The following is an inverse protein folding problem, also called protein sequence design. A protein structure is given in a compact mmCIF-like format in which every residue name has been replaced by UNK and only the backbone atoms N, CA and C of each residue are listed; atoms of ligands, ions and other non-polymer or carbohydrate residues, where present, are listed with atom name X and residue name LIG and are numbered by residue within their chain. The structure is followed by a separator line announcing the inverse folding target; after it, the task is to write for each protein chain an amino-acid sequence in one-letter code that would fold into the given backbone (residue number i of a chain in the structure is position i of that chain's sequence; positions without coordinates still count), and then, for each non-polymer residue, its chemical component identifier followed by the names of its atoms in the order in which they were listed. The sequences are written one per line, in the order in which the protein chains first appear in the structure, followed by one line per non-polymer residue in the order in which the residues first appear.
data_IF_211377593753
#
_entry.id   IF_211377593753
#
_cell.length_a   1.000
_cell.length_b   1.000
_cell.length_c   1.000
_cell.angle_alpha   90.00
_cell.angle_beta   90.00
_cell.angle_gamma   90.00
#
_symmetry.space_group_name_H-M   'P 1'
#
loop_
_entity.id
_entity.type
_entity.pdbx_description
1 polymer ?
#
# COMPACT_ATOMS: atom_id res chain seq x y z
N UNK A 1 -10.17 5.61 38.23
CA UNK A 1 -10.07 4.36 37.58
C UNK A 1 -10.08 4.58 36.24
N UNK A 2 -9.55 4.90 35.17
CA UNK A 2 -9.17 4.00 34.12
C UNK A 2 -10.71 3.39 33.46
N UNK A 3 -10.46 4.32 32.11
CA UNK A 3 -9.44 3.58 31.21
C UNK A 3 -8.94 4.88 30.34
N UNK A 4 -7.77 5.71 29.64
CA UNK A 4 -7.52 6.09 28.44
C UNK A 4 -7.87 4.80 27.63
N UNK A 5 -9.00 5.07 26.88
CA UNK A 5 -8.81 4.22 25.33
C UNK A 5 -7.59 4.92 24.73
N UNK A 6 -6.82 4.19 24.61
CA UNK A 6 -5.66 4.34 23.46
C UNK A 6 -6.33 3.31 22.56
N UNK A 7 -6.84 4.11 21.34
CA UNK A 7 -7.03 3.74 20.34
C UNK A 7 -5.57 3.36 19.58
N UNK A 8 -5.59 1.92 20.09
CA UNK A 8 -3.81 1.22 19.40
C UNK A 8 -4.54 0.96 17.97
N UNK A 9 -4.11 2.00 17.24
CA UNK A 9 -4.02 1.26 15.52
C UNK A 9 -3.29 0.70 15.62
N UNK A 10 -4.26 -0.33 15.24
CA UNK A 10 -3.53 -1.91 14.52
C UNK A 10 -3.30 -1.48 13.44
N UNK A 11 -2.13 -1.29 13.00
CA UNK A 11 -1.33 -1.27 11.92
C UNK A 11 -2.03 -2.26 11.57
N UNK A 12 -2.97 -2.92 10.70
CA UNK A 12 -3.12 -4.27 10.14
C UNK A 12 -2.07 -4.26 8.94
N UNK A 13 -0.96 -4.44 9.05
CA UNK A 13 -0.37 -4.98 7.89
C UNK A 13 -0.92 -6.00 7.20
N UNK A 14 -2.22 -5.70 6.47
CA UNK A 14 -3.02 -6.69 5.78
C UNK A 14 -3.14 -6.23 4.58
N UNK A 15 -2.49 -7.76 3.69
CA UNK A 15 -2.73 -7.99 2.23
C UNK A 15 -4.04 -7.26 1.78
N UNK A 16 -3.84 -6.04 0.94
CA UNK A 16 -4.90 -5.61 0.22
C UNK A 16 -5.34 -6.28 -0.87
N UNK A 17 -6.73 -6.61 -1.22
CA UNK A 17 -7.26 -7.11 -2.06
C UNK A 17 -7.69 -6.34 -3.22
N UNK A 18 -8.47 -5.29 -3.00
CA UNK A 18 -8.98 -3.83 -3.63
C UNK A 18 -7.79 -2.80 -3.47
N UNK A 19 -6.81 -2.60 -4.34
CA UNK A 19 -6.49 -1.15 -4.32
C UNK A 19 -6.75 0.05 -4.55
N UNK A 20 -8.12 0.46 -4.62
CA UNK A 20 -8.98 1.50 -4.90
C UNK A 20 -9.23 2.39 -3.50
N UNK A 21 -9.29 0.69 -2.53
CA UNK A 21 -9.06 1.64 -1.12
C UNK A 21 -7.99 2.11 -0.10
N UNK A 22 -6.64 2.10 -1.44
CA UNK A 22 -5.83 3.08 -1.14
C UNK A 22 -6.08 4.42 -1.24
N UNK A 23 -5.28 5.11 0.02
CA UNK A 23 -5.84 6.77 -0.25
C UNK A 23 -4.08 7.51 -0.80
N UNK A 24 -4.74 8.10 -2.06
CA UNK A 24 -2.85 9.22 -2.27
C UNK A 24 -2.34 9.81 -1.15
N UNK A 25 -1.34 9.16 -1.61
CA UNK A 25 0.10 10.07 0.07
C UNK A 25 0.03 8.61 1.08
N UNK A 26 -0.76 7.56 0.72
CA UNK A 26 -0.36 6.20 2.09
C UNK A 26 0.73 5.69 1.78
N UNK A 27 1.91 5.51 2.50
CA UNK A 27 2.58 4.89 2.60
C UNK A 27 2.40 2.64 2.73
N UNK A 28 3.01 2.30 1.13
CA UNK A 28 2.69 1.21 1.08
C UNK A 28 3.81 0.20 0.65
N UNK A 29 3.84 -0.82 0.70
CA UNK A 29 5.15 -1.87 0.20
C UNK A 29 4.04 -2.56 -0.50
N UNK A 30 5.40 -3.11 -2.22
CA UNK A 30 4.56 -3.80 -2.83
C UNK A 30 5.45 -5.42 -2.39
N UNK A 31 4.85 -6.31 -2.94
CA UNK A 31 5.49 -7.61 -2.42
C UNK A 31 5.10 -8.88 -3.38
N UNK A 32 6.58 -9.28 -3.85
CA UNK A 32 6.95 -10.53 -5.12
C UNK A 32 6.92 -11.88 -4.22
N UNK A 33 6.46 -12.79 -4.51
CA UNK A 33 7.21 -14.19 -3.89
C UNK A 33 7.61 -14.11 -2.33
N UNK A 34 6.75 -13.27 -1.84
CA UNK A 34 6.91 -12.70 -0.09
C UNK A 34 7.70 -12.48 0.01
N UNK A 35 8.92 -11.45 -0.79
CA UNK A 35 9.69 -10.45 -0.67
C UNK A 35 9.06 -8.61 -0.72
N UNK A 36 9.65 -7.82 -0.50
CA UNK A 36 9.29 -6.53 -0.52
C UNK A 36 10.14 -5.97 -1.98
N UNK A 37 9.54 -5.56 -2.98
CA UNK A 37 10.28 -5.28 -4.58
C UNK A 37 10.52 -3.56 -4.54
N UNK A 38 9.38 -3.24 -3.83
CA UNK A 38 9.54 -1.60 -4.05
C UNK A 38 8.35 -1.31 -2.73
N UNK A 39 8.88 0.04 -1.94
CA UNK A 39 7.98 1.01 -0.92
C UNK A 39 7.91 1.96 -1.64
N UNK A 40 7.15 2.58 -1.50
CA UNK A 40 6.48 4.13 -1.69
C UNK A 40 5.09 4.62 -1.17
N UNK A 41 4.80 5.93 -1.43
CA UNK A 41 3.57 6.69 -1.25
C UNK A 41 2.77 6.28 -2.23
N UNK A 42 1.65 6.04 -2.15
CA UNK A 42 0.47 6.20 -3.29
C UNK A 42 0.46 7.06 -4.08
N UNK A 43 0.40 7.56 -5.27
CA UNK A 43 0.48 8.28 -5.85
C UNK A 43 -0.93 8.45 -6.64
N UNK A 44 -1.14 7.26 -7.07
CA UNK A 44 -2.53 7.28 -8.07
C UNK A 44 -3.08 5.75 -8.37
N UNK A 45 -4.27 5.34 -8.14
CA UNK A 45 -5.10 4.30 -8.10
C UNK A 45 -5.40 4.11 -9.68
N UNK A 46 -5.65 2.91 -10.80
CA UNK A 46 -6.86 3.42 -11.90
C UNK A 46 -7.87 3.18 -11.80
N UNK A 47 -8.54 3.51 -12.12
CA UNK A 47 -10.24 3.53 -11.96
C UNK A 47 -10.74 2.35 -11.80
N UNK A 48 -10.15 1.18 -12.60
CA UNK A 48 -10.24 -0.27 -12.59
C UNK A 48 -9.42 -0.90 -11.39
N UNK A 49 -8.91 -0.13 -10.27
CA UNK A 49 -8.32 -1.03 -9.05
C UNK A 49 -6.98 -1.95 -9.70
N UNK A 50 -6.79 -1.92 -11.21
CA UNK A 50 -5.88 -2.88 -11.62
C UNK A 50 -4.37 -2.48 -11.67
N UNK A 51 -4.10 -1.16 -11.47
CA UNK A 51 -2.91 -0.51 -11.81
C UNK A 51 -2.41 0.32 -10.32
N UNK A 52 -1.57 0.71 -9.62
CA UNK A 52 -1.19 1.58 -8.80
C UNK A 52 -0.27 2.09 -9.26
N UNK A 53 0.05 3.50 -9.08
CA UNK A 53 1.64 4.24 -9.33
C UNK A 53 2.15 4.75 -7.53
N UNK A 54 3.28 4.49 -7.60
CA UNK A 54 3.62 5.08 -6.04
C UNK A 54 5.11 5.85 -6.64
N UNK A 55 5.27 7.12 -5.71
CA UNK A 55 6.49 7.34 -5.61
C UNK A 55 7.60 6.51 -4.55
N UNK A 56 8.59 6.31 -4.84
CA UNK A 56 9.62 5.89 -3.94
C UNK A 56 10.52 7.29 -2.96
N UNK A 57 11.46 6.95 -2.20
CA UNK A 57 11.89 8.03 -1.56
C UNK A 57 12.52 8.61 -2.34
N UNK A 58 12.96 8.12 -3.44
CA UNK A 58 13.96 8.67 -4.49
C UNK A 58 12.97 9.72 -4.94
N UNK A 59 11.99 10.11 -4.96
CA UNK A 59 11.08 10.55 -6.09
C UNK A 59 10.63 10.15 -7.40
N UNK A 60 11.02 9.08 -7.59
CA UNK A 60 10.80 8.09 -8.64
C UNK A 60 9.46 7.72 -8.49
N UNK A 61 8.65 7.94 -9.93
CA UNK A 61 7.43 7.01 -10.32
C UNK A 61 7.46 5.35 -10.47
N UNK A 62 6.37 4.69 -9.96
CA UNK A 62 6.81 3.13 -10.22
C UNK A 62 5.49 2.79 -10.59
N UNK A 63 5.21 2.02 -11.49
CA UNK A 63 3.67 1.84 -11.78
C UNK A 63 3.43 -0.07 -11.57
N UNK A 64 2.51 -0.22 -10.88
CA UNK A 64 2.40 -1.86 -10.99
C UNK A 64 1.27 -2.22 -11.19
N UNK A 65 1.26 -3.53 -11.62
CA UNK A 65 -0.13 -4.65 -12.23
C UNK A 65 -1.00 -5.08 -11.38
N UNK A 66 -1.96 -5.48 -11.11
CA UNK A 66 -2.18 -6.63 -9.91
C UNK A 66 -2.37 -7.19 -10.97
N UNK A 67 -2.24 -7.89 -12.12
CA UNK A 67 -2.48 -9.06 -12.83
C UNK A 67 -0.33 -9.69 -13.09
N UNK A 68 0.05 -8.87 -12.63
CA UNK A 68 1.72 -9.24 -11.98
C UNK A 68 1.98 -9.90 -11.33
N UNK A 69 1.05 -10.60 -10.50
CA UNK A 69 1.13 -11.51 -8.97
C UNK A 69 1.55 -10.74 -7.81
N UNK A 70 1.53 -9.57 -8.10
CA UNK A 70 2.38 -8.59 -6.56
C UNK A 70 0.96 -8.40 -5.58
N UNK A 71 1.55 -8.29 -4.12
CA UNK A 71 0.63 -8.00 -3.45
C UNK A 71 1.13 -6.98 -2.84
N UNK A 72 -0.20 -5.76 -2.10
CA UNK A 72 0.49 -4.48 -2.04
C UNK A 72 0.00 -5.20 -0.63
N UNK A 73 0.45 -4.02 0.95
CA UNK A 73 0.58 -4.22 2.04
C UNK A 73 0.54 -2.42 2.99
N UNK A 74 -0.22 -2.43 3.61
CA UNK A 74 -0.47 -1.25 4.24
C UNK A 74 1.44 -1.54 5.25
N UNK A 75 1.79 0.05 5.21
CA UNK A 75 2.81 0.04 6.75
C UNK A 75 2.09 0.73 7.81
#
# INVERSE_FOLDING_TARGET
MKAREACRRQRNHAVLSDWRELQQGERVNIMRNARIVAQGLVEEISESGGVLWIVNDQSENQAFLKSDGVLVHRH
#
